data_IF_909282259862
#
_entry.id   IF_909282259862
#
_cell.length_a   1.000
_cell.length_b   1.000
_cell.length_c   1.000
_cell.angle_alpha   90.00
_cell.angle_beta   90.00
_cell.angle_gamma   90.00
#
_symmetry.space_group_name_H-M   'P 1'
#
loop_
_entity.id
_entity.type
_entity.pdbx_description
1 polymer ?
#
# COMPACT_ATOMS: atom_id res chain seq x y z
N UNK A 1 1.75 -3.33 -19.88
CA UNK A 1 1.44 -3.79 -18.57
C UNK A 1 0.25 -4.60 -18.61
N UNK A 2 -0.22 -5.95 -18.00
CA UNK A 2 -1.72 -5.79 -17.99
C UNK A 2 -2.33 -4.68 -16.47
N UNK A 3 -3.58 -4.31 -16.77
CA UNK A 3 -4.15 -3.07 -15.95
C UNK A 3 -3.59 -3.68 -14.11
N UNK A 4 -3.56 -5.25 -14.32
CA UNK A 4 -4.43 -5.83 -13.23
C UNK A 4 -2.38 -5.53 -12.15
N UNK A 5 -1.50 -5.82 -12.52
CA UNK A 5 -0.19 -5.74 -12.20
C UNK A 5 0.29 -4.02 -11.49
N UNK A 6 -0.39 -3.17 -12.44
CA UNK A 6 0.05 -1.96 -12.70
C UNK A 6 -0.79 -0.95 -11.33
N UNK A 7 -1.81 -1.91 -10.60
CA UNK A 7 -2.37 -1.03 -9.50
C UNK A 7 -1.93 -1.85 -8.20
N UNK A 8 -1.31 -2.70 -8.46
CA UNK A 8 -0.71 -3.57 -7.36
C UNK A 8 0.80 -3.20 -7.41
N UNK A 9 1.45 -2.46 -8.49
CA UNK A 9 2.82 -1.64 -8.24
C UNK A 9 2.49 -0.42 -7.71
N UNK A 10 1.31 0.35 -7.84
CA UNK A 10 1.10 1.39 -7.39
C UNK A 10 0.86 1.82 -6.08
N UNK A 11 -0.01 0.76 -5.35
CA UNK A 11 -0.34 0.80 -4.26
C UNK A 11 0.97 0.23 -3.64
N UNK A 12 1.66 -0.62 -3.89
CA UNK A 12 2.93 -1.48 -3.52
C UNK A 12 3.63 -0.02 -3.45
N UNK A 13 4.56 0.87 -4.33
CA UNK A 13 5.66 1.78 -4.26
C UNK A 13 4.52 2.90 -3.53
N UNK A 14 3.60 3.14 -3.78
CA UNK A 14 2.60 4.14 -2.30
C UNK A 14 2.64 3.81 -1.10
N UNK A 15 2.92 2.78 -0.85
CA UNK A 15 2.67 2.25 0.44
C UNK A 15 4.18 1.67 1.49
N UNK A 16 5.27 2.29 0.09
CA UNK A 16 6.28 1.74 0.46
C UNK A 16 7.11 3.03 0.91
N UNK A 17 6.58 4.46 0.33
CA UNK A 17 6.34 5.73 0.49
C UNK A 17 6.31 6.20 1.53
N UNK A 18 4.77 5.70 2.45
CA UNK A 18 4.33 6.30 3.15
C UNK A 18 5.25 6.02 4.58
N UNK A 19 5.58 4.60 4.41
CA UNK A 19 6.61 4.02 5.46
C UNK A 19 7.81 4.88 5.29
N UNK A 20 8.56 5.17 4.28
CA UNK A 20 10.11 5.82 4.86
C UNK A 20 9.73 6.88 5.35
N UNK A 21 8.17 7.93 4.62
CA UNK A 21 7.94 9.02 5.16
C UNK A 21 8.01 9.33 6.52
N UNK A 22 7.24 7.97 6.79
CA UNK A 22 6.77 7.94 8.30
C UNK A 22 8.41 7.76 9.73
N UNK A 23 9.07 6.98 8.92
CA UNK A 23 10.15 6.75 9.39
C UNK A 23 11.07 8.15 9.70
N UNK A 24 11.34 9.18 8.53
CA UNK A 24 11.86 10.33 8.48
C UNK A 24 11.04 11.24 9.37
N UNK A 25 9.58 11.44 9.30
CA UNK A 25 8.96 12.09 9.98
C UNK A 25 9.22 11.87 11.75
N UNK A 26 8.68 10.77 12.07
CA UNK A 26 9.47 10.25 13.49
C UNK A 26 10.80 10.65 14.15
N UNK A 27 11.45 11.21 13.07
CA UNK A 27 12.80 11.03 12.92
C UNK A 27 13.33 13.14 13.29
N UNK A 28 12.25 13.55 12.13
CA UNK A 28 12.26 15.10 12.04
C UNK A 28 11.60 15.97 12.82
N UNK A 29 10.38 15.37 13.22
CA UNK A 29 9.01 16.38 13.97
C UNK A 29 8.99 15.70 15.29
N UNK A 30 9.40 14.41 15.67
CA UNK A 30 8.68 13.82 16.79
C UNK A 30 7.23 13.53 17.08
N UNK A 31 6.20 14.35 16.04
CA UNK A 31 4.74 14.30 15.97
C UNK A 31 4.18 12.39 16.00
N UNK A 32 4.24 12.05 16.83
CA UNK A 32 4.45 10.33 17.37
C UNK A 32 2.84 10.40 16.50
N UNK A 33 1.69 10.88 16.65
CA UNK A 33 0.86 10.75 16.13
C UNK A 33 0.49 10.66 14.21
N UNK A 34 1.27 11.83 13.67
CA UNK A 34 1.50 11.93 12.21
C UNK A 34 2.07 10.72 11.35
N UNK A 35 3.22 10.07 12.18
CA UNK A 35 4.08 9.24 12.29
C UNK A 35 3.56 7.90 12.05
N UNK A 36 2.31 7.61 13.27
CA UNK A 36 1.67 6.46 13.13
C UNK A 36 0.58 5.89 12.03
N UNK A 37 -0.30 7.54 11.82
CA UNK A 37 -1.23 7.36 10.56
C UNK A 37 -0.61 7.10 9.35
N UNK A 38 0.64 7.75 8.99
CA UNK A 38 1.41 7.30 8.06
C UNK A 38 1.88 5.89 8.17
N UNK A 39 2.51 5.19 9.18
CA UNK A 39 2.27 4.00 8.99
C UNK A 39 1.91 3.08 8.81
N UNK A 40 0.78 3.18 9.48
CA UNK A 40 -1.12 2.11 9.45
C UNK A 40 -1.22 2.90 8.24
N UNK A 41 -1.28 3.74 7.52
CA UNK A 41 -1.70 3.67 5.64
C UNK A 41 -0.98 3.14 5.35
N UNK A 42 0.35 3.72 5.01
CA UNK A 42 1.17 2.64 4.75
C UNK A 42 0.98 1.02 4.54
N UNK A 43 0.99 0.02 5.83
CA UNK A 43 0.21 -0.93 6.03
C UNK A 43 -0.70 -1.38 5.10
N UNK A 44 -1.66 -0.72 5.34
CA UNK A 44 -3.60 -0.68 4.94
C UNK A 44 -3.15 -0.88 3.06
N UNK A 45 -2.24 0.38 2.47
CA UNK A 45 -2.13 0.15 0.81
C UNK A 45 -1.28 -0.79 0.45
N UNK A 46 -0.45 -1.64 1.47
CA UNK A 46 -0.06 -2.95 0.67
C UNK A 46 -0.67 -3.87 0.90
N UNK A 47 -1.21 -3.88 2.02
CA UNK A 47 -2.50 -5.11 2.51
C UNK A 47 -3.73 -4.92 1.04
N UNK A 48 -4.00 -3.33 0.80
CA UNK A 48 -5.63 -3.39 0.22
C UNK A 48 -4.88 -3.63 -1.51
N UNK A 49 -3.59 -3.46 -1.87
CA UNK A 49 -3.25 -4.11 -2.92
C UNK A 49 -3.04 -5.15 -3.45
N UNK A 50 -2.59 -5.96 -2.15
CA UNK A 50 -3.09 -7.53 -2.64
C UNK A 50 -4.20 -8.08 -2.03
N UNK A 51 -5.20 -7.24 -1.17
CA UNK A 51 -6.49 -7.61 -1.27
C UNK A 51 -7.27 -7.84 -3.28
N UNK A 52 -6.78 -6.30 -3.63
CA UNK A 52 -7.53 -6.47 -4.51
C UNK A 52 -6.69 -7.11 -5.71
N UNK A 53 -5.39 -7.41 -5.55
CA UNK A 53 -5.10 -8.49 -6.50
C UNK A 53 -5.55 -9.96 -6.25
N UNK A 54 -5.80 -10.50 -5.26
CA UNK A 54 -6.53 -11.85 -4.88
C UNK A 54 -7.94 -11.93 -5.31
N UNK A 55 -8.96 -10.56 -5.08
CA UNK A 55 -9.94 -10.82 -5.69
C UNK A 55 -10.01 -10.54 -6.98
N UNK A 56 -9.04 -10.20 -7.77
CA UNK A 56 -9.41 -9.89 -9.34
C UNK A 56 -8.96 -11.15 -10.09
N UNK A 57 -8.01 -11.81 -9.34
CA UNK A 57 -7.42 -13.47 -9.72
C UNK A 57 -8.57 -14.53 -9.25
N UNK A 58 -9.48 -13.85 -8.30
CA UNK A 58 -10.48 -14.91 -8.04
C UNK A 58 -11.50 -14.65 -9.46
N UNK A 59 -12.20 -13.50 -10.02
CA UNK A 59 -12.99 -13.40 -10.45
C UNK A 59 -12.12 -13.45 -11.95
N UNK A 60 -11.16 -13.38 -12.12
CA UNK A 60 -10.39 -13.80 -13.27
C UNK A 60 -10.62 -15.63 -13.83
N UNK A 61 -10.45 -16.57 -12.41
CA UNK A 61 -10.36 -17.64 -12.41
C UNK A 61 -11.87 -18.66 -12.49
N UNK A 62 -13.19 -17.57 -12.19
CA UNK A 62 -14.80 -17.91 -12.23
C UNK A 62 -15.03 -17.79 -13.53
N UNK A 63 -14.98 -16.62 -14.25
CA UNK A 63 -15.36 -16.07 -15.36
C UNK A 63 -14.50 -16.77 -17.24
N UNK A 64 -13.55 -17.80 -16.83
CA UNK A 64 -13.14 -18.77 -17.67
C UNK A 64 -12.37 -20.38 -17.37
#
# INVERSE_FOLDING_TARGET
MKKQNQMFIILGLVGIGNLIASIILLFTIQDLMVSMVLFASGILLIIGGYADRKERIKRSKRNG
#
